data_IF_934187867356
#
_entry.id   IF_934187867356
#
_cell.length_a   1.000
_cell.length_b   1.000
_cell.length_c   1.000
_cell.angle_alpha   90.00
_cell.angle_beta   90.00
_cell.angle_gamma   90.00
#
_symmetry.space_group_name_H-M   'P 1'
#
loop_
_entity.id
_entity.type
_entity.pdbx_description
1 polymer ?
#
# COMPACT_ATOMS: atom_id res chain seq x y z
N UNK A 1 1.28 7.08 14.83
CA UNK A 1 2.48 5.84 14.56
C UNK A 1 2.86 5.87 12.90
N UNK A 2 4.07 5.75 12.43
CA UNK A 2 3.99 5.40 11.02
C UNK A 2 3.84 4.11 10.65
N UNK A 3 2.92 4.08 9.58
CA UNK A 3 2.95 2.62 9.03
C UNK A 3 3.88 2.87 7.31
N UNK A 4 3.73 1.27 6.71
CA UNK A 4 3.70 0.91 5.67
C UNK A 4 2.56 0.69 5.00
N UNK A 5 2.25 1.04 3.84
CA UNK A 5 1.69 0.34 2.85
C UNK A 5 1.65 -0.10 1.76
N UNK A 6 0.98 -0.72 1.14
CA UNK A 6 1.23 -1.45 -0.26
C UNK A 6 -0.36 -0.99 -1.20
N UNK A 7 -0.60 -0.25 -2.20
CA UNK A 7 -1.44 -0.08 -3.26
C UNK A 7 -1.10 -0.52 -4.13
N UNK A 8 -2.11 -1.20 -4.46
CA UNK A 8 -2.89 -1.67 -6.06
C UNK A 8 -3.34 -1.15 -6.60
N UNK A 9 -2.67 -0.23 -8.15
CA UNK A 9 -3.76 0.43 -9.20
C UNK A 9 -4.46 -0.68 -9.91
N UNK A 10 -5.04 0.20 -10.46
CA UNK A 10 -5.91 -0.50 -11.82
C UNK A 10 -4.88 -1.24 -12.78
N UNK A 11 -4.35 -1.03 -13.18
CA UNK A 11 -3.18 -1.61 -14.00
C UNK A 11 -1.86 -2.67 -13.22
N UNK A 12 -2.53 -2.97 -12.00
CA UNK A 12 -2.02 -4.55 -11.46
C UNK A 12 -0.48 -3.90 -10.97
N UNK A 13 -0.01 -2.69 -11.09
CA UNK A 13 1.07 -2.48 -10.38
C UNK A 13 1.08 -2.30 -9.03
N UNK A 14 2.08 -2.73 -8.47
CA UNK A 14 1.83 -2.27 -6.76
C UNK A 14 2.82 -0.99 -6.37
N UNK A 15 2.54 -0.02 -5.50
CA UNK A 15 2.82 0.78 -4.89
C UNK A 15 3.18 0.91 -3.71
N UNK A 16 4.25 0.87 -3.34
CA UNK A 16 4.84 0.81 -1.36
C UNK A 16 5.34 2.07 -0.93
N UNK A 17 4.70 2.89 -0.11
CA UNK A 17 5.09 3.97 0.79
C UNK A 17 5.00 3.56 2.26
N UNK A 18 5.09 4.54 2.60
CA UNK A 18 4.95 4.87 4.43
C UNK A 18 4.27 6.09 4.66
N UNK A 19 3.23 6.38 5.34
CA UNK A 19 2.62 7.51 6.43
C UNK A 19 2.33 7.39 7.73
N UNK A 20 2.31 8.11 8.32
CA UNK A 20 1.39 8.60 9.20
C UNK A 20 -0.06 8.16 9.26
N UNK A 21 -0.56 8.94 8.35
CA UNK A 21 -1.91 8.31 7.98
C UNK A 21 -2.30 7.90 6.58
N UNK A 22 -2.53 6.88 6.70
CA UNK A 22 -2.66 5.45 5.42
C UNK A 22 -3.85 6.08 4.52
N UNK A 23 -5.12 6.43 5.67
CA UNK A 23 -6.57 6.44 4.84
C UNK A 23 -6.59 8.05 4.18
N UNK A 24 -5.93 8.64 5.30
CA UNK A 24 -6.46 10.31 4.81
C UNK A 24 -5.36 10.46 3.22
N UNK A 25 -4.20 9.47 3.05
CA UNK A 25 -3.63 9.65 1.92
C UNK A 25 -4.11 8.46 0.74
N UNK A 26 -4.68 7.70 0.79
CA UNK A 26 -5.26 7.39 -0.13
C UNK A 26 -6.67 7.73 -0.09
N UNK A 27 -7.50 7.85 0.45
CA UNK A 27 -8.27 9.20 0.30
C UNK A 27 -7.94 10.60 -0.57
N UNK A 28 -6.94 11.10 -0.17
CA UNK A 28 -6.33 12.07 -1.32
C UNK A 28 -5.68 11.51 -2.69
N UNK A 29 -5.36 10.78 -2.39
CA UNK A 29 -4.97 9.75 -3.93
C UNK A 29 -6.69 9.44 -4.88
N UNK A 30 -7.27 9.50 -3.96
CA UNK A 30 -8.85 8.81 -4.93
C UNK A 30 -9.65 10.13 -4.94
N UNK A 31 -9.43 10.93 -4.17
CA UNK A 31 -10.04 12.50 -4.50
C UNK A 31 -9.23 13.16 -5.84
N UNK A 32 -7.81 12.80 -6.05
CA UNK A 32 -6.98 12.94 -6.84
C UNK A 32 -6.27 14.94 -6.47
N UNK A 33 -6.30 15.26 -5.53
CA UNK A 33 -5.97 16.15 -4.43
C UNK A 33 -4.51 16.18 -4.42
N UNK A 34 -4.02 14.64 -4.29
CA UNK A 34 -3.10 14.65 -3.75
C UNK A 34 -0.91 14.56 -5.34
N UNK A 35 -1.38 14.43 -5.98
CA UNK A 35 -0.24 14.23 -7.09
C UNK A 35 -0.77 14.13 -8.68
N UNK A 36 -0.53 15.35 -9.33
CA UNK A 36 -0.22 15.05 -10.91
C UNK A 36 -0.42 13.32 -11.49
N UNK A 37 0.65 12.93 -10.53
CA UNK A 37 0.32 11.18 -11.21
C UNK A 37 -0.56 10.16 -11.05
N UNK A 38 -1.30 10.09 -10.16
CA UNK A 38 -1.70 9.53 -9.41
C UNK A 38 -3.57 9.54 -9.92
N UNK A 39 -3.63 10.84 -11.02
CA UNK A 39 -4.89 10.79 -11.69
C UNK A 39 -5.50 10.01 -12.48
N UNK A 40 -3.93 9.46 -13.05
CA UNK A 40 -4.18 8.43 -14.63
C UNK A 40 -4.48 6.57 -13.96
N UNK A 41 -4.54 6.62 -12.67
CA UNK A 41 -4.45 5.08 -12.35
C UNK A 41 -5.40 4.72 -11.18
N UNK A 42 -6.44 5.13 -11.23
CA UNK A 42 -7.52 5.33 -10.36
C UNK A 42 -8.13 4.09 -10.75
N UNK A 43 -8.95 3.20 -10.05
CA UNK A 43 -8.92 3.34 -8.40
C UNK A 43 -7.86 2.81 -7.74
N UNK A 44 -6.66 3.32 -6.53
CA UNK A 44 -5.96 2.40 -5.90
C UNK A 44 -6.19 2.00 -5.18
N UNK A 45 -5.98 0.83 -4.71
CA UNK A 45 -6.46 -0.23 -3.43
C UNK A 45 -5.75 -0.56 -2.54
N UNK A 46 -6.08 0.31 -1.36
CA UNK A 46 -4.93 -0.36 -0.10
C UNK A 46 -5.20 -2.04 0.03
N UNK A 47 -4.04 -2.94 -0.27
CA UNK A 47 -4.00 -4.21 -0.11
C UNK A 47 -3.15 -4.78 0.99
N UNK A 48 -2.02 -3.66 1.62
CA UNK A 48 -1.91 -4.23 2.83
C UNK A 48 -1.48 -2.88 3.59
N UNK A 49 -1.19 -2.68 5.01
CA UNK A 49 -0.66 -2.00 5.81
C UNK A 49 -0.27 -2.42 7.06
N UNK A 50 0.28 -2.36 7.52
CA UNK A 50 1.38 -3.06 8.76
C UNK A 50 1.99 -1.36 9.94
N UNK A 51 1.52 -1.42 11.07
CA UNK A 51 2.11 -0.15 11.44
C UNK A 51 3.71 -0.44 12.40
N UNK A 52 3.91 0.45 12.47
CA UNK A 52 5.57 0.08 12.37
C UNK A 52 6.26 0.83 13.78
N UNK A 53 5.46 2.38 14.05
CA UNK A 53 5.81 2.51 15.11
C UNK A 53 6.55 3.86 14.44
N UNK A 54 7.98 3.79 14.50
CA UNK A 54 8.90 5.47 14.19
C UNK A 54 8.98 5.32 12.64
N UNK A 55 9.54 6.40 12.28
CA UNK A 55 9.80 6.68 11.00
C UNK A 55 10.67 6.05 10.09
N UNK A 56 11.77 5.66 11.08
CA UNK A 56 13.30 5.04 10.91
C UNK A 56 12.72 3.47 10.60
N UNK A 57 11.75 3.06 11.29
CA UNK A 57 11.13 1.68 11.34
C UNK A 57 10.45 1.22 10.11
N UNK A 58 10.10 2.28 9.70
CA UNK A 58 8.88 2.30 8.59
C UNK A 58 10.15 2.70 6.79
N UNK A 59 10.64 3.18 7.14
CA UNK A 59 12.21 3.27 5.92
C UNK A 59 12.65 1.70 5.50
N UNK A 60 12.97 1.59 7.21
CA UNK A 60 13.61 -0.04 6.71
C UNK A 60 12.97 -1.04 6.40
N UNK A 61 11.37 -1.29 6.87
CA UNK A 61 10.63 -1.85 6.10
C UNK A 61 10.11 -2.02 4.71
N UNK A 62 10.03 -0.84 4.29
CA UNK A 62 9.75 -0.31 2.99
C UNK A 62 10.83 -0.55 2.14
N UNK A 63 11.90 -0.44 2.54
CA UNK A 63 13.35 -0.52 1.53
C UNK A 63 13.27 -2.78 1.73
N UNK A 64 12.98 -3.34 2.64
CA UNK A 64 12.75 -4.75 2.54
C UNK A 64 11.87 -5.26 1.89
N UNK A 65 10.14 -4.62 2.50
CA UNK A 65 9.28 -4.89 0.98
C UNK A 65 9.52 -4.71 -0.56
N UNK A 66 11.00 -3.18 -1.05
CA UNK A 66 10.73 -3.29 -2.31
C UNK A 66 11.49 -4.34 -3.14
N UNK A 67 12.79 -4.82 -1.78
CA UNK A 67 13.62 -5.75 -2.28
C UNK A 67 12.92 -7.07 -2.42
N UNK A 68 11.89 -7.42 -1.87
CA UNK A 68 11.40 -8.58 -1.88
C UNK A 68 10.82 -9.53 -3.20
N UNK A 69 11.08 -10.46 -3.39
CA UNK A 69 10.84 -11.06 -4.77
C UNK A 69 8.96 -11.39 -4.81
N UNK A 70 8.34 -10.84 -6.14
CA UNK A 70 7.23 -11.23 -6.59
C UNK A 70 6.27 -12.13 -5.50
N UNK A 71 6.73 -13.20 -5.39
CA UNK A 71 5.97 -14.38 -4.11
C UNK A 71 5.82 -13.94 -2.94
N UNK A 72 6.86 -13.47 -2.04
CA UNK A 72 7.06 -13.06 -1.11
C UNK A 72 6.30 -11.99 -1.03
N UNK A 73 6.28 -10.86 -1.91
CA UNK A 73 5.34 -9.43 -1.92
C UNK A 73 3.58 -10.33 -1.27
N UNK A 74 3.30 -11.34 -2.32
CA UNK A 74 2.08 -12.01 -2.41
C UNK A 74 1.39 -12.65 -1.11
N UNK A 75 2.69 -13.04 -0.51
CA UNK A 75 2.89 -14.06 0.91
C UNK A 75 2.42 -13.05 2.17
N UNK A 76 3.25 -11.88 1.95
CA UNK A 76 2.92 -10.83 3.07
C UNK A 76 1.21 -9.83 2.50
N UNK A 77 1.40 -9.91 1.84
CA UNK A 77 -0.35 -9.34 1.39
C UNK A 77 -1.03 -10.07 2.14
N UNK A 78 -1.02 -11.55 1.58
CA UNK A 78 -1.91 -12.49 2.03
C UNK A 78 -2.11 -12.86 3.61
N UNK A 79 -0.79 -13.22 4.27
CA UNK A 79 -1.08 -13.18 5.65
C UNK A 79 -1.02 -11.70 6.44
N UNK A 80 -0.94 -10.62 6.17
CA UNK A 80 -1.17 -9.28 6.96
C UNK A 80 -3.02 -8.90 7.04
N UNK A 81 -3.50 -10.11 6.43
CA UNK A 81 -4.97 -9.59 6.70
C UNK A 81 -5.62 -8.53 6.28
N UNK A 82 -5.60 -8.54 5.22
CA UNK A 82 -6.85 -8.01 4.32
C UNK A 82 -7.42 -8.73 3.40
N UNK A 83 -8.62 -9.97 3.66
CA UNK A 83 -8.77 -10.71 2.67
C UNK A 83 -9.01 -10.51 1.58
N UNK A 84 -7.68 -11.00 0.43
CA UNK A 84 -7.96 -11.03 -1.43
C UNK A 84 -8.97 -11.56 -1.44
N UNK A 85 -10.06 -11.72 -1.09
CA UNK A 85 -11.28 -12.83 -1.16
C UNK A 85 -12.54 -12.12 -0.94
N UNK A 86 -12.91 -11.12 -1.17
CA UNK A 86 -14.50 -11.15 -1.33
C UNK A 86 -14.78 -11.07 -3.03
N UNK A 87 -14.52 -12.34 -3.46
CA UNK A 87 -15.42 -12.56 -4.77
C UNK A 87 -16.31 -12.41 -4.78
N UNK A 88 -16.95 -11.63 -5.27
CA UNK A 88 -18.21 -10.69 -5.63
C UNK A 88 -18.94 -11.90 -6.74
N UNK A 89 -20.05 -12.71 -5.70
CA UNK A 89 -20.66 -13.22 -6.13
C UNK A 89 -21.83 -12.17 -7.48
#
# INVERSE_FOLDING_TARGET
>A
MWSVYILRCADGTLYTGIAKDVDGRLASHNDGVGAKYTRSRLPVRLVFREEVGDHGAALRREIKIKAMAAGEKRELIATAGTPLNAAVP
#
